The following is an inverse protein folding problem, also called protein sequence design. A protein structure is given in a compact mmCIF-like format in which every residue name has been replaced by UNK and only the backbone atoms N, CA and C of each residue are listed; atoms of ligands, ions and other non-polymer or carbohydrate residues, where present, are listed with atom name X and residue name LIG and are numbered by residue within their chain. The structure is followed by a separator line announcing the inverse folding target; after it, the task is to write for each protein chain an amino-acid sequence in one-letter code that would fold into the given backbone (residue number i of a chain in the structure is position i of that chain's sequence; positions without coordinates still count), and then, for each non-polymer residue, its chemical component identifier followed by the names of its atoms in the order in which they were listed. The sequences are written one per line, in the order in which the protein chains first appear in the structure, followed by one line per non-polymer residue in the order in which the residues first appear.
data_IF_459311302751
#
_entry.id   IF_459311302751
#
_cell.length_a   1.000
_cell.length_b   1.000
_cell.length_c   1.000
_cell.angle_alpha   90.00
_cell.angle_beta   90.00
_cell.angle_gamma   90.00
#
_symmetry.space_group_name_H-M   'P 1'
#
loop_
_entity.id
_entity.type
_entity.pdbx_description
1 polymer ?
#
# COMPACT_ATOMS: atom_id res chain seq x y z
N UNK A 1 21.96 -18.36 -1.67
CA UNK A 1 20.86 -16.78 -1.26
C UNK A 1 20.53 -16.68 -2.50
N UNK A 2 19.04 -16.57 -2.83
CA UNK A 2 18.40 -16.02 -4.02
C UNK A 2 18.76 -14.59 -3.91
N UNK A 3 20.05 -14.14 -5.30
CA UNK A 3 19.74 -12.39 -5.48
C UNK A 3 18.20 -12.23 -5.52
N UNK A 4 17.92 -11.62 -4.24
CA UNK A 4 16.27 -10.71 -4.61
C UNK A 4 17.00 -9.41 -4.90
N UNK A 5 16.51 -9.12 -6.37
CA UNK A 5 17.04 -7.80 -6.97
C UNK A 5 16.57 -6.60 -5.72
N UNK A 6 17.81 -5.77 -5.65
CA UNK A 6 17.68 -4.80 -4.75
C UNK A 6 16.69 -3.92 -5.08
N UNK A 7 16.44 -3.56 -6.53
CA UNK A 7 14.95 -2.91 -6.83
C UNK A 7 13.86 -3.33 -6.58
N UNK A 8 13.64 -4.67 -7.04
CA UNK A 8 12.47 -5.17 -6.11
C UNK A 8 11.73 -5.46 -4.81
N UNK A 9 13.02 -5.26 -3.61
CA UNK A 9 13.00 -4.36 -2.64
C UNK A 9 12.86 -3.44 -2.32
N UNK A 10 13.32 -2.32 -2.74
CA UNK A 10 12.87 -1.03 -2.58
C UNK A 10 11.60 -0.68 -2.99
N UNK A 11 10.84 -1.28 -4.13
CA UNK A 11 9.29 -1.10 -4.68
C UNK A 11 8.62 -1.85 -4.34
N UNK A 12 8.74 -2.53 -3.26
CA UNK A 12 8.12 -3.52 -2.22
C UNK A 12 7.94 -2.56 -1.08
N UNK A 13 9.24 -2.30 -0.43
CA UNK A 13 9.16 -1.59 0.64
C UNK A 13 8.48 -0.25 0.62
N UNK A 14 8.73 0.62 -0.36
CA UNK A 14 8.11 1.87 -0.98
C UNK A 14 6.59 1.37 -1.18
N UNK A 15 6.10 0.65 -1.73
CA UNK A 15 4.45 0.37 -1.63
C UNK A 15 4.08 0.30 -0.47
N UNK A 16 4.98 -0.25 0.99
CA UNK A 16 4.17 -0.61 2.17
C UNK A 16 4.80 -0.03 2.68
N UNK A 17 5.18 1.02 3.08
CA UNK A 17 6.04 2.24 3.82
C UNK A 17 4.96 3.45 4.20
N UNK A 18 3.35 2.90 3.46
CA UNK A 18 2.58 4.24 3.81
C UNK A 18 0.96 3.30 4.48
N UNK A 19 0.59 4.27 6.02
CA UNK A 19 -0.25 3.52 6.64
C UNK A 19 -1.44 3.71 5.37
N UNK A 20 -1.56 4.52 4.45
CA UNK A 20 -3.10 4.28 3.57
C UNK A 20 -2.94 3.08 2.74
N UNK A 21 -1.37 2.90 2.10
CA UNK A 21 -1.71 1.72 1.58
C UNK A 21 -2.00 0.47 1.89
N UNK A 22 -1.39 0.40 3.31
CA UNK A 22 -1.66 -0.33 4.35
C UNK A 22 -3.19 -1.12 4.09
N UNK A 23 -3.68 0.00 4.96
CA UNK A 23 -5.22 -0.08 5.14
C UNK A 23 -5.67 -0.32 3.48
N UNK A 24 -5.46 0.56 2.63
CA UNK A 24 -6.54 -0.36 1.35
C UNK A 24 -5.95 -1.91 1.19
N UNK A 25 -4.53 -2.22 0.96
CA UNK A 25 -4.21 -3.79 1.13
C UNK A 25 -5.17 -4.47 1.95
N UNK A 26 -5.53 -4.01 3.08
CA UNK A 26 -6.10 -4.89 3.84
C UNK A 26 -7.79 -4.79 3.50
N UNK A 27 -8.18 -3.88 2.83
CA UNK A 27 -9.70 -3.54 2.08
C UNK A 27 -9.62 -4.74 1.34
N UNK A 28 -8.84 -4.62 0.22
CA UNK A 28 -8.62 -5.73 -0.76
C UNK A 28 -8.48 -6.91 -0.32
N UNK A 29 -8.18 -7.40 0.97
CA UNK A 29 -8.41 -8.71 1.44
C UNK A 29 -9.67 -8.91 2.20
N UNK A 30 -10.54 -8.20 2.18
CA UNK A 30 -11.80 -8.15 3.18
C UNK A 30 -12.94 -8.45 2.13
N UNK A 31 -12.39 -7.84 1.03
CA UNK A 31 -13.32 -7.83 -0.03
C UNK A 31 -12.91 -8.30 -1.81
N UNK A 32 -13.73 -8.71 -2.54
CA UNK A 32 -13.41 -9.43 -3.80
C UNK A 32 -12.79 -8.33 -4.68
N UNK A 33 -13.45 -6.83 -4.75
CA UNK A 33 -13.21 -5.86 -5.27
C UNK A 33 -13.25 -4.70 -5.08
N UNK A 34 -12.07 -3.83 -4.87
CA UNK A 34 -12.56 -2.23 -4.55
C UNK A 34 -11.99 -1.51 -5.36
N UNK A 35 -12.99 -0.47 -5.10
CA UNK A 35 -12.96 0.89 -6.26
C UNK A 35 -12.38 2.18 -5.46
N UNK A 36 -11.73 3.54 -6.01
CA UNK A 36 -11.43 4.72 -5.44
C UNK A 36 -12.60 5.09 -5.21
N UNK A 37 -13.93 5.26 -5.99
CA UNK A 37 -15.15 5.88 -5.57
C UNK A 37 -15.96 5.25 -4.71
N UNK A 38 -15.97 4.00 -4.71
CA UNK A 38 -16.64 3.21 -3.47
C UNK A 38 -16.01 3.64 -1.95
N UNK A 39 -14.69 3.96 -2.06
CA UNK A 39 -14.00 3.70 -0.61
C UNK A 39 -13.92 5.52 -0.37
N UNK A 40 -14.15 6.25 -1.27
CA UNK A 40 -13.89 8.14 -0.72
C UNK A 40 -15.53 7.94 -0.43
N UNK A 41 -16.53 7.31 -0.47
CA UNK A 41 -17.78 7.21 0.44
C UNK A 41 -17.66 7.00 2.07
N UNK A 42 -16.50 6.30 2.12
CA UNK A 42 -16.52 5.99 3.35
C UNK A 42 -15.21 6.55 3.96
N UNK A 43 -15.57 7.13 5.31
CA UNK A 43 -15.30 8.09 6.30
C UNK A 43 -13.88 7.46 6.98
N UNK A 44 -13.56 6.16 6.37
CA UNK A 44 -12.06 5.47 7.12
C UNK A 44 -10.84 6.10 5.80
N UNK A 45 -11.21 6.82 5.09
CA UNK A 45 -9.78 7.38 4.31
C UNK A 45 -10.37 8.56 3.89
N UNK A 46 -9.92 9.53 5.20
CA UNK A 46 -9.70 11.05 5.39
C UNK A 46 -8.66 11.49 3.85
N UNK A 47 -8.82 11.17 2.98
CA UNK A 47 -8.10 11.48 1.49
C UNK A 47 -9.12 11.61 -0.11
N UNK A 48 -8.62 12.37 -0.61
CA UNK A 48 -9.29 12.37 -1.94
C UNK A 48 -9.65 10.94 -3.00
N UNK A 49 -10.56 11.02 -3.65
CA UNK A 49 -10.80 9.63 -4.75
C UNK A 49 -9.30 9.78 -5.57
N UNK A 50 -8.56 10.99 -5.89
CA UNK A 50 -7.73 10.71 -6.98
C UNK A 50 -5.81 10.37 -6.09
N UNK A 51 -6.47 10.61 -5.09
CA UNK A 51 -5.10 10.11 -3.47
C UNK A 51 -5.36 8.59 -3.59
N UNK A 52 -6.83 8.24 -3.88
CA UNK A 52 -7.14 6.81 -3.41
C UNK A 52 -6.38 6.56 -4.93
N UNK A 53 -6.86 6.66 -5.78
CA UNK A 53 -6.33 5.56 -7.51
C UNK A 53 -5.23 5.47 -6.90
N UNK A 54 -4.17 6.84 -6.78
CA UNK A 54 -2.81 6.89 -7.13
C UNK A 54 -1.97 5.96 -6.09
N UNK A 55 -3.10 5.59 -4.81
CA UNK A 55 -2.13 4.60 -3.61
C UNK A 55 -3.01 3.08 -4.23
N UNK A 56 -3.31 3.20 -4.79
CA UNK A 56 -4.59 1.97 -5.42
C UNK A 56 -3.33 1.29 -6.47
N UNK A 57 -2.93 2.55 -7.88
CA UNK A 57 -1.51 2.41 -8.70
C UNK A 57 -0.79 1.95 -8.15
N UNK A 58 -0.09 2.55 -7.36
CA UNK A 58 1.40 1.95 -7.01
C UNK A 58 1.36 0.57 -5.74
N UNK A 59 0.35 0.33 -5.60
CA UNK A 59 0.29 -1.32 -5.28
C UNK A 59 -0.17 -2.71 -6.22
N UNK A 60 -1.00 -2.12 -7.37
CA UNK A 60 -0.51 -2.57 -9.01
C UNK A 60 0.66 -2.56 -9.26
N UNK A 61 1.36 -1.62 -9.08
CA UNK A 61 2.33 -1.96 -10.04
C UNK A 61 3.84 -2.02 -9.01
N UNK A 62 3.44 -2.54 -7.89
CA UNK A 62 4.34 -3.40 -6.85
C UNK A 62 4.31 -4.76 -6.99
N UNK A 63 2.80 -5.29 -7.30
CA UNK A 63 2.43 -6.65 -7.72
C UNK A 63 1.58 -6.97 -6.80
N UNK A 64 1.33 -5.90 -5.68
CA UNK A 64 -0.23 -6.63 -4.77
C UNK A 64 -1.26 -6.51 -5.31
N UNK A 65 -2.00 -5.84 -5.97
CA UNK A 65 -3.23 -5.27 -7.23
C UNK A 65 -3.16 -6.29 -8.20
N UNK A 66 -4.16 -6.26 -8.72
CA UNK A 66 -4.73 -6.22 -10.22
C UNK A 66 -5.89 -5.40 -10.46
N UNK A 67 -5.97 -4.66 -11.63
CA UNK A 67 -6.85 -4.37 -11.80
C UNK A 67 -7.96 -4.61 -13.06
N UNK A 68 -8.98 -3.99 -12.99
CA UNK A 68 -9.76 -5.02 -14.41
C UNK A 68 -10.61 -3.28 -14.72
N UNK A 69 -10.83 -3.10 -15.63
CA UNK A 69 -12.14 -1.98 -16.13
C UNK A 69 -13.47 -2.76 -16.51
N UNK A 70 -14.44 -2.01 -15.09
CA UNK A 70 -15.94 -2.62 -14.80
C UNK A 70 -16.23 -0.70 -15.76
N UNK A 71 -17.63 -1.45 -16.03
CA UNK A 71 -19.13 -0.47 -16.17
C UNK A 71 -19.58 -0.33 -15.28
N UNK A 72 -19.61 1.33 -14.47
CA UNK A 72 -20.16 1.46 -13.66
C UNK A 72 -21.46 2.48 -13.81
N UNK A 73 -22.45 2.74 -12.73
CA UNK A 73 -23.66 3.24 -13.18
C UNK A 73 -23.50 4.65 -14.12
N UNK A 74 -24.31 4.29 -15.02
CA UNK A 74 -25.09 5.51 -16.19
C UNK A 74 -23.72 5.43 -17.12
N UNK A 75 -23.01 3.87 -17.80
CA UNK A 75 -21.81 3.53 -18.50
C UNK A 75 -20.88 4.06 -18.68
N UNK A 76 -20.33 4.98 -17.81
CA UNK A 76 -19.28 4.99 -17.17
C UNK A 76 -18.09 4.13 -17.01
N UNK A 77 -16.61 4.16 -17.52
CA UNK A 77 -15.92 3.39 -17.18
C UNK A 77 -15.25 3.88 -15.88
N UNK A 78 -15.15 2.56 -14.79
CA UNK A 78 -14.78 2.54 -13.87
C UNK A 78 -13.30 1.55 -13.58
N UNK A 79 -12.32 1.86 -12.99
CA UNK A 79 -11.51 0.95 -12.66
C UNK A 79 -11.75 -0.06 -11.05
N UNK A 80 -11.52 -1.12 -11.13
CA UNK A 80 -11.90 -2.03 -9.89
C UNK A 80 -10.50 -2.63 -9.80
N UNK A 81 -9.71 -2.64 -8.79
CA UNK A 81 -8.47 -3.11 -8.33
C UNK A 81 -8.97 -4.60 -7.09
N UNK A 82 -8.59 -5.71 -7.25
CA UNK A 82 -8.26 -6.86 -6.49
C UNK A 82 -6.93 -7.32 -5.70
N UNK A 83 -7.09 -7.91 -4.94
CA UNK A 83 -5.41 -8.90 -4.89
C UNK A 83 -5.26 -9.80 -6.18
N UNK A 84 -4.60 -9.55 -6.18
CA UNK A 84 -3.05 -9.88 -7.38
C UNK A 84 -3.37 -11.64 -6.69
N UNK A 85 -3.77 -12.75 -7.22
CA UNK A 85 -4.07 -14.32 -7.10
C UNK A 85 -4.47 -14.32 -5.69
N UNK A 86 -3.91 -14.79 -5.16
CA UNK A 86 -3.94 -15.18 -4.05
C UNK A 86 -3.09 -14.42 -2.70
N UNK A 87 -2.77 -12.78 -3.17
CA UNK A 87 -1.96 -12.35 -2.58
C UNK A 87 0.04 -12.54 -2.59
N UNK A 88 0.43 -11.83 -1.39
CA UNK A 88 1.71 -12.01 -1.66
C UNK A 88 2.26 -12.08 -0.28
N UNK A 89 2.91 -13.32 -0.24
CA UNK A 89 4.24 -13.70 1.49
C UNK A 89 5.10 -13.07 1.24
N UNK A 90 5.31 -12.30 2.29
CA UNK A 90 6.62 -11.52 3.27
C UNK A 90 7.18 -12.30 3.90
N UNK A 91 8.73 -12.74 3.42
CA UNK A 91 9.48 -13.56 4.58
C UNK A 91 10.50 -12.21 5.02
N UNK A 92 10.21 -12.22 6.41
CA UNK A 92 11.11 -11.16 6.65
C UNK A 92 12.56 -11.67 7.19
N UNK A 93 13.67 -11.34 7.44
CA UNK A 93 14.88 -11.99 7.88
C UNK A 93 15.68 -11.11 8.86
N UNK A 94 15.84 -11.40 9.91
CA UNK A 94 16.51 -10.26 10.51
C UNK A 94 18.24 -10.30 10.44
N UNK A 95 18.82 -9.23 9.51
CA UNK A 95 20.41 -9.29 9.43
C UNK A 95 20.91 -8.76 10.37
N UNK A 96 21.99 -9.29 11.15
CA UNK A 96 22.91 -8.22 11.69
C UNK A 96 23.64 -7.52 11.30
N UNK A 97 23.27 -5.91 11.07
CA UNK A 97 23.90 -4.55 10.91
C UNK A 97 24.26 -3.57 12.11
N UNK A 98 25.73 -3.23 11.99
CA UNK A 98 26.64 -2.14 12.68
C UNK A 98 26.07 -1.72 13.25
N UNK A 99 24.18 -1.01 12.75
CA UNK A 99 23.91 0.13 13.12
C UNK A 99 23.74 0.31 14.43
N UNK A 100 24.60 1.50 15.21
CA UNK A 100 24.19 2.07 16.41
C UNK A 100 23.32 3.31 16.24
N UNK A 101 22.33 3.35 16.76
CA UNK A 101 21.19 4.41 16.91
C UNK A 101 21.73 5.17 18.48
N UNK A 102 22.25 6.16 18.14
CA UNK A 102 22.53 7.36 19.74
C UNK A 102 20.94 8.18 19.46
N UNK A 103 20.46 7.58 21.02
CA UNK A 103 19.25 8.84 21.11
C UNK A 103 20.24 10.01 21.79
N UNK A 104 19.74 10.76 21.18
CA UNK A 104 20.18 12.04 22.21
C UNK A 104 18.96 12.86 22.69
N UNK A 105 19.25 12.78 23.84
CA UNK A 105 17.80 13.28 25.49
C UNK A 105 17.60 14.43 24.99
N UNK A 106 16.60 15.19 24.27
CA UNK A 106 15.40 16.30 23.99
C UNK A 106 16.30 16.96 25.61
N UNK A 107 17.35 17.96 25.80
CA UNK A 107 17.28 18.85 26.75
C UNK A 107 15.79 19.32 26.73
N UNK A 108 15.17 19.04 28.22
CA UNK A 108 14.42 20.08 29.01
C UNK A 108 14.61 20.81 29.02
N UNK A 109 14.20 22.17 28.19
CA UNK A 109 14.43 23.60 28.99
C UNK A 109 13.82 23.22 30.18
N UNK A 110 14.49 23.70 31.07
CA UNK A 110 14.03 24.62 32.11
C UNK A 110 12.99 25.94 32.54
N UNK A 111 12.26 25.76 32.03
CA UNK A 111 11.21 27.53 32.29
C UNK A 111 11.85 28.04 33.57
#
# INVERSE_FOLDING_TARGET
MADIDYKEQVKVFKALNSEVRLRLLRRATEEKAISAPDLAQEDEFEITPESIVNNLNQLEEAGFLESSDVRGPGNRPRKEFSLKGKGRSLVFEVIEDDYLFTFEEADVANY
#
